data_IF_595942291372
#
_entry.id   IF_595942291372
#
_cell.length_a   1.000
_cell.length_b   1.000
_cell.length_c   1.000
_cell.angle_alpha   90.00
_cell.angle_beta   90.00
_cell.angle_gamma   90.00
#
_symmetry.space_group_name_H-M   'P 1'
#
loop_
_entity.id
_entity.type
_entity.pdbx_description
1 polymer ?
#
# COMPACT_ATOMS: atom_id res chain seq x y z
N UNK A 1 69.11 53.30 -6.52
CA UNK A 1 67.77 53.18 -7.22
C UNK A 1 66.94 51.96 -7.17
N UNK A 2 66.08 52.18 -6.25
CA UNK A 2 64.43 51.86 -6.10
C UNK A 2 64.57 50.14 -6.30
N UNK A 3 64.32 49.14 -4.72
CA UNK A 3 63.78 47.64 -5.12
C UNK A 3 61.86 48.32 -5.03
N UNK A 4 61.32 48.02 -6.32
CA UNK A 4 59.73 47.54 -6.11
C UNK A 4 59.54 46.33 -5.36
N UNK A 5 58.96 46.36 -3.81
CA UNK A 5 58.35 45.03 -3.75
C UNK A 5 56.82 45.28 -4.09
N UNK A 6 56.37 43.82 -4.48
CA UNK A 6 54.86 44.52 -4.87
C UNK A 6 54.40 43.25 -4.05
N UNK A 7 53.72 43.51 -3.06
CA UNK A 7 52.58 42.57 -2.16
C UNK A 7 51.88 42.71 -2.82
N UNK A 8 51.49 41.08 -3.43
CA UNK A 8 50.37 40.79 -3.38
C UNK A 8 48.84 40.52 -2.49
N UNK A 9 48.30 41.33 -2.35
CA UNK A 9 47.07 41.12 -1.54
C UNK A 9 46.21 39.89 -2.01
N UNK A 10 46.25 39.06 -1.27
CA UNK A 10 45.36 38.01 -1.65
C UNK A 10 43.62 38.33 -0.98
N UNK A 11 43.04 38.57 -1.86
CA UNK A 11 41.64 38.32 -1.77
C UNK A 11 41.08 37.35 -1.43
N UNK A 12 41.30 36.93 -0.21
CA UNK A 12 40.19 35.70 0.27
C UNK A 12 38.81 35.86 0.43
N UNK A 13 37.81 35.93 -1.04
CA UNK A 13 36.70 35.67 -0.60
C UNK A 13 36.00 34.43 -0.43
N UNK A 14 35.59 34.74 0.74
CA UNK A 14 34.73 34.22 1.28
C UNK A 14 33.51 33.94 0.30
N UNK A 15 33.55 33.05 -0.76
CA UNK A 15 32.32 32.76 -1.17
C UNK A 15 31.47 31.40 -0.53
N UNK A 16 30.09 32.32 0.44
CA UNK A 16 29.21 31.48 1.33
C UNK A 16 28.40 31.16 0.38
N UNK A 17 28.74 29.55 0.84
CA UNK A 17 28.23 28.20 0.14
C UNK A 17 26.78 28.07 0.96
N UNK A 18 25.51 28.30 0.46
CA UNK A 18 24.10 28.84 0.21
C UNK A 18 24.20 27.41 0.94
N UNK A 19 23.60 27.38 2.32
CA UNK A 19 23.23 26.67 3.33
C UNK A 19 22.16 25.70 2.78
N UNK A 20 22.37 24.57 2.18
CA UNK A 20 21.26 23.61 1.71
C UNK A 20 19.89 23.83 2.33
N UNK A 21 18.95 24.50 2.00
CA UNK A 21 17.83 24.35 3.15
C UNK A 21 17.29 22.57 3.14
N UNK A 22 17.60 21.98 4.49
CA UNK A 22 17.60 21.13 4.88
C UNK A 22 15.92 20.66 4.33
N UNK A 23 15.84 19.59 3.08
CA UNK A 23 14.48 18.94 2.80
C UNK A 23 13.80 19.33 4.00
N UNK A 24 12.52 20.26 4.10
CA UNK A 24 11.49 20.19 5.39
C UNK A 24 10.36 18.64 4.93
N UNK A 25 10.06 17.98 6.08
CA UNK A 25 9.25 17.05 5.89
C UNK A 25 8.03 17.40 6.45
N UNK A 26 6.91 16.85 5.73
CA UNK A 26 5.32 17.70 6.60
C UNK A 26 5.15 17.57 7.42
N UNK A 27 5.93 16.60 8.79
CA UNK A 27 5.35 15.72 9.88
C UNK A 27 6.49 16.49 10.84
N UNK A 28 7.89 17.24 10.63
CA UNK A 28 8.92 17.50 11.46
C UNK A 28 8.78 18.51 12.47
N UNK A 29 7.54 19.55 12.69
CA UNK A 29 7.37 20.45 13.58
C UNK A 29 5.96 19.35 14.31
N UNK A 30 5.25 18.71 14.71
CA UNK A 30 4.73 18.23 15.21
C UNK A 30 4.89 17.48 16.35
N UNK A 31 5.82 16.33 15.95
CA UNK A 31 6.75 15.91 17.35
C UNK A 31 8.04 15.38 17.07
N UNK A 32 8.81 15.47 18.21
CA UNK A 32 10.19 15.17 18.11
C UNK A 32 10.54 13.62 18.26
N UNK A 33 10.03 12.52 19.09
CA UNK A 33 10.85 11.48 18.64
C UNK A 33 8.83 10.79 18.41
N UNK A 34 9.42 9.65 17.34
CA UNK A 34 8.23 8.81 17.09
C UNK A 34 8.36 7.53 18.37
N UNK A 35 7.22 7.05 18.50
CA UNK A 35 6.93 6.12 19.59
C UNK A 35 6.36 5.36 19.29
N UNK A 36 5.97 4.92 17.91
CA UNK A 36 4.81 4.01 17.40
C UNK A 36 3.63 4.73 17.02
N UNK A 37 2.58 4.26 17.02
CA UNK A 37 1.42 4.69 16.24
C UNK A 37 0.37 5.67 17.15
N UNK A 38 0.97 5.39 18.72
CA UNK A 38 0.49 6.43 19.87
C UNK A 38 1.10 7.99 19.31
N UNK A 39 1.64 8.04 18.91
CA UNK A 39 2.27 9.70 18.12
C UNK A 39 1.59 10.24 17.19
N UNK A 40 1.02 9.09 16.24
CA UNK A 40 0.20 9.77 15.12
C UNK A 40 -1.36 9.77 16.12
N UNK A 41 -1.52 9.06 16.89
CA UNK A 41 -3.48 8.66 17.63
C UNK A 41 -3.45 9.90 18.35
N UNK A 42 -2.16 10.91 18.67
CA UNK A 42 -2.50 12.20 19.27
C UNK A 42 -3.66 13.35 18.62
N UNK A 43 -3.41 13.54 17.29
CA UNK A 43 -3.84 14.32 16.24
C UNK A 43 -4.79 13.04 15.36
N UNK A 44 -4.82 12.25 15.17
CA UNK A 44 -5.38 11.61 13.77
C UNK A 44 -6.00 10.45 14.68
N UNK A 45 -6.41 10.29 15.86
CA UNK A 45 -7.67 9.38 16.46
C UNK A 45 -8.69 9.30 15.63
N UNK A 46 -9.46 10.03 15.13
CA UNK A 46 -10.61 9.70 14.49
C UNK A 46 -10.50 9.23 13.21
N UNK A 47 -9.18 9.10 12.16
CA UNK A 47 -8.78 8.68 11.25
C UNK A 47 -8.34 6.95 11.31
N UNK A 48 -7.91 7.02 13.06
CA UNK A 48 -7.44 5.24 13.17
C UNK A 48 -8.33 5.02 13.98
N UNK A 49 -9.56 4.79 14.05
CA UNK A 49 -11.07 4.83 14.35
C UNK A 49 -11.78 4.44 13.28
N UNK A 50 -12.02 5.24 11.98
CA UNK A 50 -12.11 5.04 10.80
C UNK A 50 -11.73 4.28 10.04
N UNK A 51 -10.00 4.25 10.15
CA UNK A 51 -9.48 3.07 9.46
C UNK A 51 -9.46 1.66 9.94
N UNK A 52 -9.98 1.71 11.62
CA UNK A 52 -9.97 0.44 12.16
C UNK A 52 -11.07 -0.44 11.56
N UNK A 53 -12.29 0.25 11.23
CA UNK A 53 -13.36 -0.61 10.73
C UNK A 53 -13.02 -0.98 9.29
N UNK A 54 -12.48 -0.17 8.60
CA UNK A 54 -11.61 -0.65 7.37
C UNK A 54 -11.35 -2.22 6.67
N UNK A 55 -11.59 -2.54 5.31
CA UNK A 55 -11.29 -3.71 4.86
C UNK A 55 -9.82 -4.06 5.15
N UNK A 56 -8.77 -2.90 4.95
CA UNK A 56 -6.99 -2.98 5.21
C UNK A 56 -6.94 -3.46 6.31
N UNK A 57 -7.47 -2.68 7.84
CA UNK A 57 -7.23 -3.24 9.15
C UNK A 57 -8.38 -4.55 9.34
N UNK A 58 -9.84 -4.77 9.53
CA UNK A 58 -10.59 -5.99 9.59
C UNK A 58 -9.97 -6.85 8.83
N UNK A 59 -9.82 -6.91 7.44
CA UNK A 59 -9.52 -8.03 6.60
C UNK A 59 -11.29 -8.74 6.05
N UNK A 60 -11.87 -8.37 6.79
CA UNK A 60 -13.67 -8.57 6.80
C UNK A 60 -14.45 -7.46 6.47
N UNK A 61 -15.54 -7.56 5.68
CA UNK A 61 -16.73 -6.37 6.01
C UNK A 61 -17.74 -6.83 4.86
N UNK A 62 -18.46 -5.90 4.48
CA UNK A 62 -19.73 -6.09 4.18
C UNK A 62 -20.12 -6.96 2.53
N UNK A 63 -20.87 -7.77 2.17
CA UNK A 63 -20.63 -8.70 1.65
C UNK A 63 -21.84 -8.51 0.93
N UNK A 64 -22.52 -7.19 -0.01
CA UNK A 64 -23.46 -7.11 -0.72
C UNK A 64 -24.01 -7.63 -2.16
N UNK A 65 -23.09 -7.98 -2.24
CA UNK A 65 -22.56 -8.85 -4.20
C UNK A 65 -22.76 -10.22 -3.78
N UNK A 66 -22.54 -11.41 -2.62
CA UNK A 66 -22.62 -12.21 -2.31
C UNK A 66 -24.05 -13.23 -1.89
N UNK A 67 -24.24 -13.51 -3.03
CA UNK A 67 -25.73 -14.51 -2.44
C UNK A 67 -25.41 -15.70 -1.34
N UNK A 68 -26.32 -15.38 -0.45
CA UNK A 68 -26.68 -16.69 0.75
C UNK A 68 -25.40 -16.37 1.49
N UNK A 69 -24.62 -15.05 1.64
CA UNK A 69 -23.91 -14.65 2.65
C UNK A 69 -24.78 -14.54 4.22
N UNK A 70 -26.29 -14.30 3.78
CA UNK A 70 -26.59 -14.33 5.26
C UNK A 70 -26.63 -13.05 6.13
N UNK A 71 -26.22 -11.88 5.60
CA UNK A 71 -25.22 -10.29 6.75
C UNK A 71 -23.97 -10.82 7.27
N UNK A 72 -23.61 -12.06 6.79
CA UNK A 72 -22.21 -12.51 7.16
C UNK A 72 -21.30 -11.28 6.64
N UNK A 73 -20.14 -10.93 7.52
CA UNK A 73 -18.99 -10.14 6.95
C UNK A 73 -18.13 -11.45 6.41
N UNK A 74 -17.84 -10.96 5.13
CA UNK A 74 -16.25 -12.01 5.26
C UNK A 74 -15.48 -11.34 4.07
N UNK A 75 -14.24 -11.83 4.10
CA UNK A 75 -13.16 -11.11 3.52
C UNK A 75 -12.03 -12.21 3.67
N UNK A 76 -10.73 -11.54 3.66
CA UNK A 76 -9.44 -12.38 3.51
C UNK A 76 -9.11 -12.99 4.54
N UNK A 77 -9.51 -12.71 6.03
CA UNK A 77 -9.65 -13.42 7.00
C UNK A 77 -10.60 -14.72 7.31
N UNK A 78 -11.67 -14.55 6.59
CA UNK A 78 -12.52 -16.09 7.01
C UNK A 78 -12.92 -16.69 5.66
N UNK A 79 -12.27 -16.17 4.56
CA UNK A 79 -12.14 -16.93 3.20
C UNK A 79 -10.61 -18.09 2.91
N UNK A 80 -11.35 -18.90 2.04
CA UNK A 80 -9.97 -19.68 1.23
C UNK A 80 -9.76 -19.34 0.16
N UNK A 81 -8.25 -19.73 -0.72
CA UNK A 81 -8.00 -19.54 -1.53
C UNK A 81 -7.48 -21.20 -2.00
N UNK A 82 -6.89 -21.26 -3.34
CA UNK A 82 -5.71 -22.22 -3.67
C UNK A 82 -4.39 -21.72 -3.32
N UNK A 83 -4.02 -19.99 -3.24
CA UNK A 83 -2.97 -20.11 -3.11
C UNK A 83 -1.91 -20.14 -2.04
N UNK A 84 -2.83 -19.69 -0.75
CA UNK A 84 -1.78 -20.12 0.03
C UNK A 84 -3.21 -20.54 1.66
N UNK A 85 -4.11 -20.86 1.24
CA UNK A 85 -5.50 -21.06 1.97
C UNK A 85 -6.21 -20.28 2.77
N UNK A 86 -6.17 -20.28 4.44
CA UNK A 86 -6.05 -19.03 4.90
C UNK A 86 -5.47 -18.37 5.78
N UNK A 87 -5.85 -17.58 6.09
CA UNK A 87 -4.30 -16.51 6.51
C UNK A 87 -4.28 -16.55 8.04
N UNK A 88 -5.47 -16.90 9.00
CA UNK A 88 -5.69 -17.19 10.43
C UNK A 88 -4.54 -17.85 10.67
N UNK A 89 -4.30 -19.59 10.60
CA UNK A 89 -3.62 -20.28 11.22
C UNK A 89 -2.04 -20.02 10.80
N UNK A 90 -1.83 -19.16 9.61
CA UNK A 90 -0.32 -18.75 9.33
C UNK A 90 -0.24 -17.13 9.12
N UNK A 91 -0.75 -16.52 10.44
CA UNK A 91 -1.06 -15.04 10.71
C UNK A 91 0.42 -14.37 10.70
N UNK A 92 1.02 -14.64 11.42
CA UNK A 92 2.58 -14.44 11.89
C UNK A 92 2.71 -15.24 12.41
N UNK A 93 4.18 -15.57 11.67
CA UNK A 93 4.83 -16.76 11.92
C UNK A 93 6.31 -16.73 10.56
N UNK A 94 7.34 -17.48 11.73
CA UNK A 94 8.60 -17.47 10.38
C UNK A 94 8.61 -19.11 10.53
N UNK A 95 8.47 -19.09 9.38
CA UNK A 95 8.39 -21.13 8.50
C UNK A 95 9.86 -20.97 7.87
N UNK A 96 10.43 -21.75 8.20
CA UNK A 96 11.75 -22.45 7.01
C UNK A 96 11.43 -23.98 6.82
N UNK A 97 12.64 -24.20 5.90
CA UNK A 97 12.66 -25.13 5.01
C UNK A 97 13.87 -26.10 6.07
N UNK A 98 13.88 -27.41 5.59
CA UNK A 98 14.70 -28.39 5.78
C UNK A 98 16.16 -27.50 6.10
N UNK A 99 16.30 -26.86 4.96
CA UNK A 99 17.64 -26.13 4.99
C UNK A 99 18.06 -24.45 5.80
N UNK A 100 16.95 -24.26 6.65
CA UNK A 100 16.54 -23.42 7.80
C UNK A 100 16.65 -21.72 6.70
N UNK A 101 16.08 -22.09 5.07
CA UNK A 101 15.71 -20.74 4.71
C UNK A 101 14.68 -20.60 4.70
N UNK A 102 14.24 -18.84 4.89
CA UNK A 102 12.49 -18.71 5.24
C UNK A 102 12.05 -18.65 4.04
N UNK A 103 11.06 -19.09 4.55
CA UNK A 103 10.10 -19.78 3.27
C UNK A 103 8.61 -18.41 3.53
N UNK A 104 8.13 -18.36 4.52
CA UNK A 104 7.15 -17.47 4.78
C UNK A 104 7.56 -16.92 6.26
N UNK A 105 7.11 -15.28 6.43
CA UNK A 105 6.74 -14.41 7.69
C UNK A 105 5.10 -14.80 8.13
N UNK A 106 4.27 -15.45 7.59
CA UNK A 106 2.97 -15.16 7.66
C UNK A 106 2.02 -14.04 7.31
N UNK A 107 1.00 -14.24 6.84
CA UNK A 107 0.17 -13.42 5.69
C UNK A 107 -0.05 -12.24 6.45
N UNK A 108 0.13 -11.82 7.43
CA UNK A 108 0.14 -10.23 8.25
C UNK A 108 1.51 -9.51 7.70
N UNK A 109 2.37 -9.81 7.27
CA UNK A 109 3.62 -9.04 6.31
C UNK A 109 2.64 -8.02 5.18
N UNK A 110 1.67 -8.27 4.47
CA UNK A 110 0.94 -7.17 3.77
C UNK A 110 -0.33 -7.17 4.66
N UNK A 111 -0.65 -7.66 5.84
CA UNK A 111 -1.95 -6.62 6.65
C UNK A 111 -1.22 -4.98 7.18
N UNK A 112 -2.24 -4.12 7.10
CA UNK A 112 -1.89 -2.86 7.63
C UNK A 112 -1.57 -2.34 9.61
N UNK A 113 -1.22 -3.25 9.96
CA UNK A 113 -0.82 -3.44 11.67
C UNK A 113 0.08 -4.32 11.95
N UNK A 114 0.68 -4.09 13.19
CA UNK A 114 1.57 -4.48 13.59
C UNK A 114 1.97 -5.89 13.84
N UNK A 115 1.16 -6.78 13.72
CA UNK A 115 0.96 -8.08 13.52
C UNK A 115 0.17 -8.96 14.98
N UNK A 116 -0.67 -8.05 15.32
CA UNK A 116 -1.91 -8.14 16.63
C UNK A 116 -2.94 -8.05 15.38
N UNK A 117 -3.69 -9.60 14.97
CA UNK A 117 -5.00 -9.98 14.81
C UNK A 117 -5.84 -8.37 14.77
N UNK A 118 -7.06 -8.71 13.75
CA UNK A 118 -7.92 -7.54 14.27
C UNK A 118 -8.97 -8.31 15.27
N UNK A 119 -9.80 -7.42 15.92
CA UNK A 119 -10.18 -7.51 16.96
C UNK A 119 -11.86 -6.90 15.90
N UNK A 120 -12.90 -7.75 16.65
CA UNK A 120 -14.28 -6.64 16.27
C UNK A 120 -14.79 -5.67 17.21
N UNK A 121 -13.68 -5.84 18.56
CA UNK A 121 -14.31 -4.67 19.39
C UNK A 121 -12.44 -3.71 19.29
N UNK A 122 -13.28 -2.93 19.18
CA UNK A 122 -12.02 -1.46 19.38
C UNK A 122 -11.89 -1.59 20.55
N UNK A 123 -10.75 -1.59 20.48
CA UNK A 123 -9.48 -0.73 21.69
C UNK A 123 -7.99 -0.48 21.60
N UNK A 124 -7.29 0.32 23.07
CA UNK A 124 -6.72 1.01 22.21
C UNK A 124 -5.63 0.80 22.05
N UNK A 125 -5.48 -0.65 22.34
CA UNK A 125 -3.92 -1.51 21.44
C UNK A 125 -4.86 -2.19 19.81
N UNK A 126 -5.90 -2.19 19.90
CA UNK A 126 -5.83 -2.05 18.49
C UNK A 126 -5.68 -1.16 17.64
N UNK A 127 -6.31 0.16 18.09
CA UNK A 127 -5.77 1.38 17.57
C UNK A 127 -4.00 1.21 17.07
N UNK A 128 -3.80 1.45 18.64
CA UNK A 128 -1.89 1.58 18.37
C UNK A 128 -1.25 0.30 17.56
N UNK A 129 -1.94 -0.72 17.13
CA UNK A 129 -1.65 -1.79 16.26
C UNK A 129 -1.57 -1.46 14.99
N UNK A 130 -2.33 -0.23 14.23
CA UNK A 130 -3.01 0.13 13.25
C UNK A 130 -0.97 0.73 12.65
N UNK A 131 -0.46 -0.16 11.06
CA UNK A 131 0.68 0.80 10.15
C UNK A 131 0.18 1.89 9.93
N UNK A 132 0.11 3.23 10.17
CA UNK A 132 0.08 4.25 9.42
C UNK A 132 1.09 4.62 8.55
N UNK A 133 2.33 4.10 8.36
CA UNK A 133 3.54 4.33 8.08
C UNK A 133 3.38 3.81 6.48
N UNK A 134 3.15 2.34 6.49
CA UNK A 134 3.00 1.42 5.62
C UNK A 134 2.43 1.84 4.81
N UNK A 135 1.42 2.75 4.60
CA UNK A 135 1.22 3.75 3.59
C UNK A 135 1.35 4.87 2.75
N UNK A 136 2.18 5.67 4.35
CA UNK A 136 2.17 7.22 4.35
C UNK A 136 3.50 7.80 4.33
N UNK A 137 4.37 6.77 4.99
CA UNK A 137 5.77 7.00 5.19
C UNK A 137 6.87 6.82 3.85
N UNK A 138 7.14 7.89 2.93
CA UNK A 138 8.09 7.50 1.98
C UNK A 138 9.52 7.10 2.50
N UNK A 139 9.81 5.67 2.08
CA UNK A 139 11.04 5.10 2.09
C UNK A 139 10.87 4.15 3.95
N UNK A 140 9.75 3.88 4.41
CA UNK A 140 9.42 3.11 5.50
C UNK A 140 9.37 1.84 4.56
N UNK A 141 9.96 0.79 5.83
CA UNK A 141 10.05 -0.61 5.87
C UNK A 141 9.78 -1.40 6.94
N UNK A 142 9.84 -2.65 6.65
CA UNK A 142 9.88 -2.90 8.43
C UNK A 142 9.93 -4.70 8.16
N UNK A 143 10.47 -5.19 9.34
CA UNK A 143 10.58 -6.68 9.56
C UNK A 143 9.95 -7.29 10.64
N UNK A 144 9.92 -8.44 10.35
CA UNK A 144 9.25 -9.40 11.61
C UNK A 144 10.06 -9.66 12.68
N UNK A 145 9.84 -9.17 13.80
CA UNK A 145 10.84 -9.10 15.03
C UNK A 145 10.55 -10.27 15.98
N UNK A 146 11.34 -11.31 16.83
CA UNK A 146 10.70 -12.55 18.07
C UNK A 146 10.98 -11.02 19.14
N UNK A 147 9.93 -10.65 20.35
CA UNK A 147 10.28 -10.20 20.91
C UNK A 147 11.09 -11.20 22.26
N UNK A 148 11.34 -11.03 23.46
CA UNK A 148 11.67 -11.27 24.33
C UNK A 148 10.82 -12.92 25.31
N UNK A 149 9.42 -12.58 25.16
CA UNK A 149 8.44 -13.23 25.59
C UNK A 149 7.93 -14.26 24.21
N UNK A 150 8.67 -14.61 23.30
CA UNK A 150 8.39 -15.03 22.11
C UNK A 150 7.39 -14.81 21.04
N UNK A 151 6.84 -13.75 21.72
CA UNK A 151 5.47 -12.94 20.52
C UNK A 151 6.48 -12.06 19.84
N UNK A 152 5.54 -12.04 18.63
CA UNK A 152 6.47 -12.01 16.94
C UNK A 152 5.24 -10.59 16.75
N UNK A 153 6.19 -9.62 16.18
CA UNK A 153 5.65 -8.17 15.87
C UNK A 153 6.62 -7.87 14.87
N UNK A 154 5.51 -6.80 13.46
CA UNK A 154 6.20 -6.28 12.67
C UNK A 154 7.02 -5.06 13.21
N UNK A 155 7.97 -4.53 13.13
CA UNK A 155 8.67 -3.19 13.63
C UNK A 155 9.67 -2.29 12.39
N UNK A 156 9.15 -1.60 12.31
CA UNK A 156 10.23 -0.38 11.29
C UNK A 156 11.40 -0.81 11.18
N UNK A 157 12.19 -1.00 10.27
CA UNK A 157 13.47 -1.88 10.10
C UNK A 157 14.41 -0.70 10.77
N UNK A 158 14.08 0.20 10.97
CA UNK A 158 15.27 1.64 12.29
C UNK A 158 14.81 1.31 13.02
N UNK A 159 13.46 0.61 13.99
CA UNK A 159 13.35 0.31 15.61
C UNK A 159 14.41 0.74 16.69
N UNK A 160 15.54 0.27 15.99
CA UNK A 160 17.15 0.18 17.00
C UNK A 160 17.58 1.78 16.93
N UNK A 161 16.92 2.81 15.69
CA UNK A 161 17.67 3.80 15.19
C UNK A 161 16.95 5.16 15.43
N UNK A 162 16.60 5.68 16.48
CA UNK A 162 15.41 6.54 16.79
C UNK A 162 15.91 7.63 15.85
N UNK A 163 16.93 8.25 15.54
CA UNK A 163 17.45 9.68 14.35
C UNK A 163 16.37 9.12 13.13
N UNK A 164 16.89 7.47 12.63
CA UNK A 164 16.39 7.07 11.39
C UNK A 164 15.05 7.19 11.70
N UNK A 165 14.29 6.73 12.67
CA UNK A 165 12.61 6.32 12.37
C UNK A 165 12.28 7.49 12.77
N UNK A 166 12.62 8.46 13.58
CA UNK A 166 12.23 9.45 13.26
C UNK A 166 11.92 10.58 11.91
N UNK A 167 13.22 10.34 11.23
CA UNK A 167 13.43 10.81 10.29
C UNK A 167 12.56 10.46 9.13
N UNK A 168 12.28 8.96 8.82
CA UNK A 168 10.90 8.11 8.06
C UNK A 168 9.68 8.59 8.55
N UNK A 169 9.12 8.40 10.19
CA UNK A 169 8.23 9.07 10.58
C UNK A 169 7.41 10.33 10.04
N UNK A 170 8.41 11.71 9.84
CA UNK A 170 8.00 12.79 9.60
C UNK A 170 8.05 12.93 8.13
N UNK A 171 8.50 11.84 7.19
CA UNK A 171 8.14 12.02 5.99
C UNK A 171 6.65 11.41 5.47
N UNK A 172 5.72 12.03 5.54
CA UNK A 172 4.28 11.58 5.56
C UNK A 172 3.78 12.45 4.29
N UNK A 173 3.41 11.20 3.42
CA UNK A 173 2.90 11.41 2.23
C UNK A 173 1.56 11.42 1.48
N UNK A 174 0.76 11.62 0.76
CA UNK A 174 -0.22 10.67 -0.11
C UNK A 174 0.57 9.71 -0.30
N UNK A 175 -0.31 8.40 -0.18
CA UNK A 175 0.15 6.70 -0.64
C UNK A 175 0.79 7.16 -2.19
N UNK A 176 2.18 6.39 -2.19
CA UNK A 176 2.18 5.97 -3.63
C UNK A 176 2.07 4.42 -3.99
N UNK A 177 2.17 4.92 -5.27
CA UNK A 177 2.19 3.75 -6.28
C UNK A 177 2.78 2.42 -5.72
N UNK A 178 3.57 2.69 -5.40
CA UNK A 178 4.80 1.91 -4.29
C UNK A 178 4.55 1.29 -3.25
N UNK A 179 3.48 2.16 -2.62
CA UNK A 179 3.20 1.99 -1.22
C UNK A 179 1.99 0.79 -1.58
N UNK A 180 1.36 0.68 -2.42
CA UNK A 180 0.51 -0.03 -2.56
C UNK A 180 1.09 -1.25 -3.10
N UNK A 181 1.81 -1.17 -3.77
CA UNK A 181 1.93 -2.35 -5.08
C UNK A 181 2.90 -3.52 -3.61
N UNK A 182 3.73 -2.53 -2.96
CA UNK A 182 4.45 -3.64 -1.55
C UNK A 182 3.88 -4.89 -1.49
N UNK A 183 2.28 -4.80 -1.33
CA UNK A 183 1.17 -5.73 -0.45
C UNK A 183 0.29 -6.08 -1.84
N UNK A 184 0.03 -5.19 -2.67
CA UNK A 184 -0.47 -5.93 -3.41
C UNK A 184 -0.06 -6.29 -4.99
N UNK A 185 0.84 -6.58 -5.46
CA UNK A 185 1.79 -7.09 -6.66
C UNK A 185 2.38 -8.32 -5.40
N UNK A 186 2.86 -8.32 -4.89
CA UNK A 186 3.48 -9.56 -4.00
C UNK A 186 2.38 -10.67 -3.09
N UNK A 187 1.31 -10.36 -3.34
CA UNK A 187 0.06 -11.37 -2.96
C UNK A 187 0.26 -12.41 -3.51
N UNK A 188 -0.04 -13.71 -2.51
CA UNK A 188 0.45 -15.07 -3.14
C UNK A 188 1.59 -15.99 -2.99
N UNK A 189 2.31 -15.19 -2.21
CA UNK A 189 3.88 -15.68 -2.06
C UNK A 189 4.98 -15.29 -2.99
N UNK A 190 4.39 -14.15 -4.46
CA UNK A 190 5.40 -13.93 -5.06
C UNK A 190 4.78 -12.67 -5.69
N UNK A 191 5.79 -11.95 -6.32
CA UNK A 191 5.33 -10.37 -7.77
C UNK A 191 4.55 -11.17 -8.73
N UNK A 192 3.23 -10.55 -8.69
CA UNK A 192 2.49 -11.13 -9.91
C UNK A 192 1.76 -12.43 -9.52
N UNK A 193 1.70 -13.10 -8.46
CA UNK A 193 1.30 -14.36 -8.28
C UNK A 193 -0.56 -14.32 -8.52
N UNK A 194 -1.02 -13.86 -6.95
CA UNK A 194 -2.39 -13.68 -7.15
C UNK A 194 -2.99 -12.84 -8.19
N UNK A 195 -2.51 -11.98 -9.34
CA UNK A 195 -3.43 -11.27 -9.95
C UNK A 195 -2.21 -10.47 -10.62
N UNK A 196 -2.68 -11.39 -11.65
CA UNK A 196 -1.81 -11.01 -13.01
C UNK A 196 -1.67 -9.66 -13.85
N UNK A 197 -2.36 -9.00 -13.83
CA UNK A 197 -2.88 -7.32 -13.65
C UNK A 197 -2.10 -6.41 -12.70
N UNK A 198 -1.64 -6.81 -11.60
CA UNK A 198 -1.04 -6.03 -10.40
C UNK A 198 0.15 -6.56 -10.31
N UNK A 199 0.96 -5.59 -11.23
CA UNK A 199 2.46 -6.06 -11.60
C UNK A 199 3.61 -4.90 -10.89
N UNK A 200 4.60 -5.02 -10.39
CA UNK A 200 5.73 -3.78 -9.48
C UNK A 200 6.01 -3.25 -10.84
N UNK A 201 6.07 -3.34 -12.10
CA UNK A 201 6.33 -2.36 -13.12
C UNK A 201 5.42 -1.04 -13.04
N UNK A 202 4.12 -1.42 -12.38
CA UNK A 202 2.90 -0.23 -12.64
C UNK A 202 3.87 0.82 -11.23
N UNK A 203 4.63 0.75 -10.20
CA UNK A 203 5.25 2.02 -10.08
C UNK A 203 5.95 2.79 -10.70
N UNK A 204 6.21 2.67 -11.76
CA UNK A 204 7.12 3.32 -12.76
C UNK A 204 6.51 2.93 -14.15
N UNK A 205 5.83 3.07 -14.81
CA UNK A 205 5.38 2.34 -15.95
C UNK A 205 5.28 3.33 -17.63
N UNK A 206 4.94 2.62 -18.18
CA UNK A 206 4.60 3.54 -19.97
C UNK A 206 3.00 3.28 -20.13
N UNK A 207 2.58 4.13 -20.57
CA UNK A 207 0.99 4.26 -21.96
C UNK A 207 1.34 2.79 -22.23
N UNK A 208 1.45 2.01 -22.89
CA UNK A 208 1.53 0.79 -22.96
C UNK A 208 1.07 0.14 -22.52
N UNK A 209 2.00 -0.02 -21.36
CA UNK A 209 1.36 -1.16 -19.92
C UNK A 209 0.50 -0.47 -19.39
N UNK A 210 0.20 0.56 -19.32
CA UNK A 210 -1.15 0.85 -18.30
C UNK A 210 -1.11 2.55 -19.05
N UNK A 211 -2.28 2.46 -19.35
CA UNK A 211 -2.95 4.20 -20.23
C UNK A 211 -3.52 4.86 -19.11
N UNK A 212 -3.79 4.82 -17.88
CA UNK A 212 -3.82 5.21 -16.57
C UNK A 212 -2.45 5.93 -15.62
N UNK A 213 -1.69 4.77 -15.63
CA UNK A 213 -0.69 4.85 -14.14
C UNK A 213 0.27 5.00 -15.23
N UNK A 214 0.63 5.03 -16.80
CA UNK A 214 1.75 5.28 -17.57
C UNK A 214 2.57 6.91 -17.10
N UNK A 215 3.59 7.25 -16.92
CA UNK A 215 4.03 8.54 -16.53
C UNK A 215 3.75 9.27 -18.02
N UNK A 216 3.76 8.80 -19.20
CA UNK A 216 3.88 9.45 -20.58
C UNK A 216 1.88 9.62 -20.91
N UNK A 217 1.06 8.93 -19.97
CA UNK A 217 0.17 8.78 -19.67
C UNK A 217 -0.53 9.56 -19.09
N UNK A 218 -1.57 9.21 -17.88
CA UNK A 218 -2.61 9.67 -17.33
C UNK A 218 -1.47 9.96 -15.93
N UNK A 219 -0.30 9.24 -15.63
CA UNK A 219 0.51 9.52 -14.70
C UNK A 219 -0.60 9.31 -13.09
N UNK A 220 -1.63 8.28 -13.32
CA UNK A 220 -2.55 8.50 -12.07
C UNK A 220 -1.67 7.68 -10.69
N UNK A 221 -1.82 7.85 -9.77
CA UNK A 221 -1.93 7.19 -8.47
C UNK A 221 -2.99 6.03 -8.50
N UNK A 222 -3.44 5.22 -7.65
CA UNK A 222 -4.14 4.07 -7.05
C UNK A 222 -5.33 5.19 -6.64
N UNK A 223 -5.26 5.78 -6.00
CA UNK A 223 -5.61 6.66 -4.94
C UNK A 223 -6.84 7.34 -5.70
N UNK A 224 -6.20 8.16 -6.91
CA UNK A 224 -7.35 8.51 -7.98
C UNK A 224 -8.42 8.24 -8.52
N UNK A 225 -8.24 6.60 -8.75
CA UNK A 225 -9.37 5.78 -8.61
C UNK A 225 -9.99 5.56 -7.35
N UNK A 226 -9.40 4.91 -6.18
CA UNK A 226 -9.55 4.15 -5.12
C UNK A 226 -9.96 5.02 -4.00
N UNK A 227 -9.42 6.08 -4.00
CA UNK A 227 -9.68 6.99 -2.76
C UNK A 227 -11.33 7.13 -2.24
N UNK A 228 -11.61 6.34 -1.17
CA UNK A 228 -13.12 6.60 -0.98
C UNK A 228 -12.90 8.05 0.76
N UNK A 229 -13.74 7.77 0.97
CA UNK A 229 -13.74 8.66 2.50
C UNK A 229 -13.57 8.12 3.63
N UNK A 230 -12.62 8.72 4.67
CA UNK A 230 -12.89 8.07 5.97
C UNK A 230 -12.42 6.66 5.97
N UNK A 231 -10.75 6.76 5.03
CA UNK A 231 -10.06 5.45 4.51
C UNK A 231 -10.75 4.22 4.11
N UNK A 232 -11.94 4.17 4.08
CA UNK A 232 -12.30 3.45 2.99
C UNK A 232 -12.16 3.23 1.49
N UNK A 233 -12.18 2.40 1.09
CA UNK A 233 -11.18 2.16 -0.66
C UNK A 233 -12.55 1.95 -1.56
N UNK A 234 -12.65 2.50 -2.61
CA UNK A 234 -13.44 1.97 -3.52
C UNK A 234 -13.17 0.98 -4.32
N UNK A 235 -13.78 0.46 -5.03
CA UNK A 235 -14.16 -0.93 -5.37
C UNK A 235 -13.24 -2.23 -4.76
N UNK A 236 -13.12 -3.47 -5.86
CA UNK A 236 -13.29 -4.80 -4.77
C UNK A 236 -12.78 -5.72 -6.56
N UNK A 237 -11.56 -6.74 -5.74
CA UNK A 237 -11.69 -7.65 -6.62
C UNK A 237 -12.42 -8.82 -6.54
N UNK A 238 -12.43 -9.87 -7.51
CA UNK A 238 -13.09 -10.95 -8.08
C UNK A 238 -13.39 -11.97 -6.35
N UNK A 239 -11.80 -11.55 -6.17
CA UNK A 239 -11.61 -13.09 -5.11
C UNK A 239 -11.59 -11.81 -3.71
N UNK A 240 -12.12 -10.88 -3.72
CA UNK A 240 -12.57 -10.76 -2.25
C UNK A 240 -14.34 -10.14 -2.31
N UNK A 241 -14.46 -10.75 -1.35
CA UNK A 241 -16.24 -10.87 -0.57
C UNK A 241 -17.00 -9.65 -0.14
N UNK A 242 -15.83 -9.20 0.70
CA UNK A 242 -16.32 -8.01 1.36
C UNK A 242 -15.97 -6.64 0.68
N UNK A 243 -16.91 -5.46 0.62
CA UNK A 243 -16.82 -4.51 -0.05
C UNK A 243 -15.88 -3.53 1.05
N UNK A 244 -15.40 -2.29 0.82
CA UNK A 244 -14.97 -1.50 2.03
C UNK A 244 -15.61 0.12 2.16
N UNK A 245 -15.75 0.14 0.58
CA UNK A 245 -16.95 1.94 0.66
C UNK A 245 -18.02 0.69 -0.37
N UNK A 246 -19.20 1.42 0.10
CA UNK A 246 -20.68 0.94 -0.94
C UNK A 246 -20.54 1.90 -2.20
N UNK A 247 -19.12 2.91 -2.22
CA UNK A 247 -19.37 3.69 -3.60
C UNK A 247 -18.59 2.12 -4.55
N UNK A 248 -19.46 2.05 -5.67
CA UNK A 248 -19.06 1.40 -7.14
C UNK A 248 -17.65 2.19 -7.62
N UNK A 249 -16.87 1.33 -7.77
CA UNK A 249 -15.73 1.93 -9.00
C UNK A 249 -16.03 1.19 -10.22
N UNK A 250 -16.78 2.01 -11.22
CA UNK A 250 -16.57 2.06 -12.55
C UNK A 250 -16.31 2.52 -13.69
N UNK A 251 -15.80 2.23 -14.99
CA UNK A 251 -15.26 3.25 -15.88
C UNK A 251 -16.42 4.42 -16.83
N UNK A 252 -17.32 3.52 -16.64
CA UNK A 252 -18.08 4.31 -17.42
C UNK A 252 -19.89 5.09 -16.36
N UNK A 253 -19.31 5.46 -15.29
CA UNK A 253 -20.34 5.88 -14.20
C UNK A 253 -20.21 7.98 -14.54
N UNK A 254 -19.58 8.52 -15.61
CA UNK A 254 -19.43 9.77 -15.85
C UNK A 254 -18.26 10.72 -15.41
N UNK A 255 -17.43 9.87 -14.27
CA UNK A 255 -16.76 10.82 -13.58
C UNK A 255 -14.76 10.71 -13.80
N UNK A 256 -15.18 9.47 -15.30
CA UNK A 256 -13.79 10.07 -16.31
C UNK A 256 -14.20 9.70 -17.22
N UNK A 257 -15.04 8.27 -17.66
CA UNK A 257 -15.37 8.10 -19.19
C UNK A 257 -17.11 8.39 -18.88
N UNK A 258 -17.77 8.90 -19.88
CA UNK A 258 -19.48 9.17 -20.24
C UNK A 258 -19.92 7.28 -20.37
N UNK A 259 -21.26 7.10 -20.03
CA UNK A 259 -21.54 5.99 -20.12
C UNK A 259 -21.51 5.53 -21.84
N UNK A 260 -21.53 6.35 -22.37
CA UNK A 260 -21.41 6.04 -24.13
C UNK A 260 -20.26 6.76 -24.56
N UNK A 261 -18.82 6.06 -24.73
CA UNK A 261 -17.83 6.78 -24.75
C UNK A 261 -17.31 6.28 -26.19
N UNK A 262 -18.21 5.99 -26.90
CA UNK A 262 -17.60 5.25 -28.24
C UNK A 262 -18.45 5.97 -29.59
N UNK A 263 -17.83 6.69 -30.53
CA UNK A 263 -18.16 7.33 -31.61
C UNK A 263 -19.51 5.99 -32.41
N UNK A 264 -19.11 4.73 -32.04
CA UNK A 264 -19.83 3.86 -32.92
C UNK A 264 -20.59 3.21 -32.06
N UNK A 265 -22.17 3.92 -32.38
CA UNK A 265 -23.05 3.43 -31.22
C UNK A 265 -23.76 1.85 -30.86
N UNK A 266 -22.75 0.77 -32.06
CA UNK A 266 -22.97 -0.49 -31.89
C UNK A 266 -21.86 -0.72 -30.30
N UNK A 267 -20.79 -0.17 -30.30
CA UNK A 267 -19.88 -0.19 -29.26
C UNK A 267 -20.50 0.24 -27.67
N UNK A 268 -21.20 1.33 -27.83
CA UNK A 268 -22.31 1.95 -26.39
C UNK A 268 -22.91 0.84 -26.19
N UNK A 269 -23.95 0.46 -27.51
CA UNK A 269 -24.99 -0.76 -26.68
C UNK A 269 -24.42 -2.49 -26.59
N UNK A 270 -22.75 -2.61 -26.72
CA UNK A 270 -22.04 -3.60 -26.36
C UNK A 270 -22.05 -3.42 -24.20
N UNK A 271 -21.51 -1.86 -24.73
CA UNK A 271 -21.14 -1.54 -23.01
C UNK A 271 -22.26 -1.64 -21.90
N UNK A 272 -23.18 -2.01 -22.27
CA UNK A 272 -24.76 -2.14 -21.76
C UNK A 272 -24.50 -3.43 -21.08
N UNK A 273 -23.79 -4.67 -21.28
CA UNK A 273 -23.91 -5.98 -21.31
C UNK A 273 -22.27 -6.43 -21.24
N UNK A 274 -21.15 -6.26 -21.30
CA UNK A 274 -20.11 -6.38 -21.37
C UNK A 274 -19.33 -5.18 -20.88
N UNK A 275 -18.94 -5.65 -19.33
CA UNK A 275 -18.20 -4.94 -18.62
C UNK A 275 -16.77 -3.85 -19.49
N UNK A 276 -16.40 -3.04 -19.10
CA UNK A 276 -15.65 -2.16 -20.16
C UNK A 276 -14.30 -3.25 -19.64
N UNK A 277 -13.47 -3.71 -18.72
CA UNK A 277 -12.47 -4.60 -19.06
C UNK A 277 -12.54 -5.42 -19.82
N UNK A 278 -13.24 -6.39 -20.34
CA UNK A 278 -13.45 -7.40 -21.00
C UNK A 278 -12.40 -6.59 -22.41
N UNK A 279 -13.05 -5.75 -23.01
CA UNK A 279 -12.12 -4.61 -24.61
C UNK A 279 -11.25 -4.42 -24.34
N UNK A 280 -10.67 -3.78 -22.87
CA UNK A 280 -9.87 -2.83 -22.70
C UNK A 280 -8.66 -3.64 -21.59
N UNK A 281 -8.91 -4.52 -21.00
CA UNK A 281 -7.41 -5.02 -20.81
C UNK A 281 -7.89 -6.87 -21.17
N UNK A 282 -6.94 -6.88 -22.35
CA UNK A 282 -6.85 -8.39 -23.37
C UNK A 282 -6.51 -8.56 -22.94
N UNK A 283 -4.94 -8.69 -22.23
CA UNK A 283 -3.83 -9.26 -21.63
C UNK A 283 -3.40 -8.42 -20.62
N UNK A 284 -2.83 -9.32 -19.84
CA UNK A 284 -2.63 -9.20 -18.57
C UNK A 284 -1.28 -10.25 -18.05
N UNK A 285 -0.62 -9.83 -17.00
CA UNK A 285 0.98 -10.57 -16.61
C UNK A 285 1.92 -9.87 -18.06
N UNK A 286 2.33 -9.02 -17.90
CA UNK A 286 2.66 -7.61 -19.30
C UNK A 286 3.80 -7.80 -19.73
N UNK A 287 5.04 -7.92 -17.89
CA UNK A 287 6.25 -8.08 -17.47
C UNK A 287 6.55 -9.52 -17.05
N UNK A 288 5.75 -9.62 -16.47
CA UNK A 288 6.03 -10.42 -15.00
C UNK A 288 5.30 -11.75 -15.28
N UNK A 289 5.41 -12.91 -15.30
CA UNK A 289 4.68 -14.30 -15.00
C UNK A 289 3.74 -14.05 -13.97
N UNK A 290 2.45 -14.45 -14.27
CA UNK A 290 1.44 -15.14 -13.31
C UNK A 290 1.25 -16.55 -13.08
N UNK A 291 1.39 -17.19 -11.39
CA UNK A 291 0.80 -18.43 -11.23
C UNK A 291 -0.62 -18.44 -11.88
N UNK A 292 -0.55 -19.73 -12.36
CA UNK A 292 -1.89 -20.17 -13.54
C UNK A 292 -1.87 -21.80 -12.71
N UNK A 293 -1.00 -22.30 -12.14
CA UNK A 293 -1.62 -23.72 -11.57
C UNK A 293 -0.57 -23.98 -10.07
N UNK A 294 -1.26 -24.26 -9.57
CA UNK A 294 -0.57 -24.68 -7.91
C UNK A 294 -0.82 -26.23 -7.57
N UNK A 295 -0.12 -26.88 -7.60
CA UNK A 295 -0.60 -28.79 -7.42
C UNK A 295 -0.08 -28.55 -5.76
N UNK A 296 -0.91 -29.11 -4.83
CA UNK A 296 -0.97 -28.99 -3.67
C UNK A 296 -0.54 -30.64 -3.55
N UNK A 297 -0.86 -31.83 -4.31
CA UNK A 297 -0.92 -33.27 -4.32
C UNK A 297 0.29 -33.60 -3.69
#
# INVERSE_FOLDING_TARGET
MTRRIISMLSLLALVALPASAGKKYSHQEYFEHYEGTSTCLTCHEDEAETFFHSQHYQWTGETPAIVNAEGKELGKKNTINDFCTNPVPAWIGITKNSRGELLSQGCSKCHAGLGKMPSSEMSREQLENIDCLICHASGYNRTLVENEDGSLEWKPILWKNQEGLDSVSKRITMPKRTSCLRCHSGSGGGPNYKRGDIEYALADTDREFDVHMGTDGGDMACMDCHAGTSHRMRGRGVDLMGSDSPDQLRCGDGACHEAAPHAKELLNRHAVRVDCTVCHIPVFAKEDATDMVRDWS
#
